data_IF_014000443720
#
_entry.id   IF_014000443720
#
_cell.length_a   1.000
_cell.length_b   1.000
_cell.length_c   1.000
_cell.angle_alpha   90.00
_cell.angle_beta   90.00
_cell.angle_gamma   90.00
#
_symmetry.space_group_name_H-M   'P 1'
#
loop_
_entity.id
_entity.type
_entity.pdbx_description
1 polymer ?
#
# COMPACT_ATOMS: atom_id res chain seq x y z
N UNK A 1 -9.13 -11.35 -32.42
CA UNK A 1 -9.53 -10.54 -32.80
C UNK A 1 -8.97 -9.22 -31.79
N UNK A 2 -8.61 -8.53 -32.37
CA UNK A 2 -7.94 -7.03 -31.29
C UNK A 2 -8.82 -5.97 -31.74
N UNK A 3 -9.74 -5.77 -30.81
CA UNK A 3 -10.03 -4.53 -30.41
C UNK A 3 -9.55 -3.70 -31.25
N UNK A 4 -10.39 -2.25 -31.91
CA UNK A 4 -10.14 -0.97 -32.13
C UNK A 4 -10.56 -0.17 -31.25
N UNK A 5 -10.13 -0.11 -30.35
CA UNK A 5 -9.72 1.05 -29.58
C UNK A 5 -9.97 2.21 -30.03
N UNK A 6 -10.89 3.08 -29.90
CA UNK A 6 -11.65 4.43 -30.96
C UNK A 6 -10.91 5.38 -30.28
N UNK A 7 -9.94 5.18 -28.86
CA UNK A 7 -9.46 6.51 -28.57
C UNK A 7 -8.07 6.28 -27.84
N UNK A 8 -7.86 7.37 -27.56
CA UNK A 8 -6.51 7.65 -27.34
C UNK A 8 -5.59 7.05 -26.37
N UNK A 9 -4.16 6.42 -26.64
CA UNK A 9 -3.80 5.90 -25.44
C UNK A 9 -3.93 5.54 -23.78
N UNK A 10 -4.10 7.03 -23.66
CA UNK A 10 -4.25 7.40 -22.23
C UNK A 10 -5.38 8.19 -21.71
N UNK A 11 -6.16 8.61 -22.83
CA UNK A 11 -7.60 9.10 -22.73
C UNK A 11 -8.41 8.40 -21.05
N UNK A 12 -8.51 7.48 -20.72
CA UNK A 12 -9.21 6.87 -19.65
C UNK A 12 -8.22 7.14 -18.25
N UNK A 13 -6.88 7.50 -18.22
CA UNK A 13 -5.88 7.30 -17.48
C UNK A 13 -6.48 8.15 -16.45
N UNK A 14 -6.09 7.94 -14.83
CA UNK A 14 -6.23 9.21 -13.88
C UNK A 14 -5.50 10.14 -14.21
N UNK A 15 -4.45 10.01 -14.60
CA UNK A 15 -3.16 11.32 -14.70
C UNK A 15 -3.71 12.37 -15.90
N UNK A 16 -4.37 12.02 -17.01
CA UNK A 16 -5.16 12.46 -17.92
C UNK A 16 -6.22 13.25 -17.78
N UNK A 17 -7.38 12.52 -16.73
CA UNK A 17 -8.51 13.43 -16.09
C UNK A 17 -7.86 14.36 -15.01
N UNK A 18 -6.90 14.16 -14.11
CA UNK A 18 -6.89 14.83 -13.07
C UNK A 18 -5.72 16.48 -14.03
N UNK A 19 -4.72 16.08 -14.81
CA UNK A 19 -4.50 16.96 -15.91
C UNK A 19 -5.27 18.01 -16.72
N UNK A 20 -6.44 17.40 -17.00
CA UNK A 20 -7.25 17.75 -17.86
C UNK A 20 -8.25 18.82 -17.27
N UNK A 21 -8.47 18.60 -15.82
CA UNK A 21 -9.30 18.74 -14.78
C UNK A 21 -8.54 20.35 -14.51
N UNK A 22 -7.66 19.92 -14.00
CA UNK A 22 -6.27 21.49 -13.52
C UNK A 22 -6.42 22.38 -14.30
N UNK A 23 -6.31 21.93 -15.25
CA UNK A 23 -6.48 23.02 -16.49
C UNK A 23 -7.44 23.80 -17.00
N UNK A 24 -8.66 22.98 -16.60
CA UNK A 24 -9.81 23.60 -16.78
C UNK A 24 -9.86 24.47 -15.29
N UNK A 25 -9.91 24.00 -14.59
CA UNK A 25 -9.95 25.18 -13.22
C UNK A 25 -9.04 26.25 -13.15
N UNK A 26 -7.52 26.23 -14.14
CA UNK A 26 -6.96 27.43 -14.00
C UNK A 26 -7.12 28.27 -14.66
N UNK A 27 -8.18 27.75 -15.90
CA UNK A 27 -8.41 28.69 -16.75
C UNK A 27 -9.69 29.52 -16.06
N UNK A 28 -10.88 28.91 -15.56
CA UNK A 28 -11.76 29.23 -14.47
C UNK A 28 -11.69 30.13 -13.89
N UNK A 29 -10.76 29.90 -12.89
CA UNK A 29 -10.25 30.51 -12.04
C UNK A 29 -9.08 31.46 -11.58
N UNK A 30 -8.11 31.16 -12.81
CA UNK A 30 -6.98 32.37 -13.33
C UNK A 30 -7.25 33.09 -14.47
N UNK A 31 -7.82 32.39 -15.28
CA UNK A 31 -7.70 32.79 -16.70
C UNK A 31 -6.43 32.54 -17.28
N UNK A 32 -5.87 31.78 -17.10
CA UNK A 32 -4.28 30.64 -17.32
C UNK A 32 -4.80 30.37 -18.83
N UNK A 33 -4.45 30.63 -20.10
CA UNK A 33 -4.51 30.15 -21.08
C UNK A 33 -2.85 28.72 -21.39
N UNK A 34 -3.72 27.83 -21.88
CA UNK A 34 -2.90 26.46 -22.23
C UNK A 34 -1.53 27.10 -23.15
N UNK A 35 -1.70 28.33 -23.42
CA UNK A 35 -0.18 28.74 -24.22
C UNK A 35 0.54 29.04 -22.89
N UNK A 36 0.08 30.12 -21.97
CA UNK A 36 0.91 30.71 -20.90
C UNK A 36 0.92 29.29 -19.88
N UNK A 37 0.70 28.74 -19.72
CA UNK A 37 1.02 27.50 -18.89
C UNK A 37 1.73 26.82 -19.36
N UNK A 38 1.59 26.30 -20.80
CA UNK A 38 3.33 25.86 -21.56
C UNK A 38 4.05 26.49 -22.06
N UNK A 39 4.04 27.69 -21.37
CA UNK A 39 5.60 28.85 -21.73
C UNK A 39 6.05 28.86 -20.17
N UNK A 40 5.27 28.67 -19.19
CA UNK A 40 5.44 28.56 -17.68
C UNK A 40 6.33 27.77 -17.57
N UNK A 41 5.60 26.45 -17.86
CA UNK A 41 6.86 24.90 -18.17
C UNK A 41 7.73 24.68 -19.12
N UNK A 42 8.37 25.60 -19.84
CA UNK A 42 8.78 25.81 -20.42
C UNK A 42 8.94 24.98 -21.65
N UNK A 43 7.67 24.47 -22.05
CA UNK A 43 7.26 23.83 -23.42
C UNK A 43 7.42 24.81 -24.65
N UNK A 44 8.09 24.82 -25.58
CA UNK A 44 7.82 25.69 -26.62
C UNK A 44 6.08 26.05 -27.35
N UNK A 45 5.53 24.90 -27.14
CA UNK A 45 4.19 24.69 -27.90
C UNK A 45 3.14 24.32 -26.50
N UNK A 46 1.75 24.92 -26.80
CA UNK A 46 1.09 24.47 -26.43
C UNK A 46 0.24 23.48 -26.53
N UNK A 47 0.15 22.90 -27.82
CA UNK A 47 -0.34 21.53 -27.98
C UNK A 47 0.39 20.28 -27.38
N UNK A 48 1.45 20.43 -26.66
CA UNK A 48 1.75 19.29 -25.96
C UNK A 48 0.69 19.11 -24.37
N UNK A 49 0.78 20.07 -23.96
CA UNK A 49 -0.35 20.15 -22.80
C UNK A 49 -1.76 19.57 -23.35
N UNK A 50 -2.17 19.99 -24.40
CA UNK A 50 -3.52 19.49 -24.89
C UNK A 50 -3.36 17.86 -25.44
N UNK A 51 -2.18 17.49 -25.95
CA UNK A 51 -1.96 15.88 -26.24
C UNK A 51 -1.86 15.44 -25.10
N UNK A 52 -1.37 15.88 -23.85
CA UNK A 52 -1.62 15.34 -22.53
C UNK A 52 -2.98 15.09 -21.89
N UNK A 53 -3.51 16.28 -22.24
CA UNK A 53 -4.75 16.54 -21.13
C UNK A 53 -5.81 15.84 -22.08
N UNK A 54 -5.57 15.05 -23.57
CA UNK A 54 -6.52 14.47 -24.39
C UNK A 54 -6.42 12.39 -23.56
N UNK A 55 -4.73 12.44 -23.61
CA UNK A 55 -3.86 11.37 -23.41
C UNK A 55 -3.39 10.83 -24.57
N UNK A 56 -3.48 11.65 -25.66
CA UNK A 56 -2.59 11.33 -26.62
C UNK A 56 -1.26 10.85 -26.19
N UNK A 57 -0.98 11.74 -25.51
CA UNK A 57 0.75 12.08 -24.87
C UNK A 57 0.88 11.62 -23.45
N UNK A 58 1.55 11.12 -22.98
CA UNK A 58 2.18 9.77 -21.43
C UNK A 58 2.18 11.83 -21.06
N UNK A 59 2.37 11.99 -19.34
CA UNK A 59 2.73 13.10 -18.91
C UNK A 59 3.94 12.53 -18.16
N UNK A 60 5.20 13.23 -18.15
CA UNK A 60 6.47 13.30 -18.44
C UNK A 60 6.75 13.16 -16.43
N UNK A 61 7.12 11.35 -15.97
CA UNK A 61 7.51 11.58 -14.45
C UNK A 61 8.39 12.95 -13.77
N UNK A 62 9.21 12.99 -14.76
CA UNK A 62 10.28 13.96 -14.10
C UNK A 62 10.03 15.32 -14.17
N UNK A 63 8.32 16.02 -14.64
CA UNK A 63 8.04 17.40 -13.98
C UNK A 63 6.97 16.91 -13.37
N UNK A 64 6.71 15.78 -12.88
CA UNK A 64 5.15 15.98 -12.02
C UNK A 64 5.39 17.50 -11.01
N UNK A 65 6.06 17.12 -10.00
CA UNK A 65 6.53 18.61 -9.07
C UNK A 65 5.99 19.73 -10.60
N UNK A 66 6.71 19.96 -11.29
CA UNK A 66 6.39 21.37 -11.92
C UNK A 66 4.88 21.48 -11.94
N UNK A 67 3.96 20.60 -12.55
CA UNK A 67 2.82 20.63 -12.82
C UNK A 67 1.88 20.48 -11.57
N UNK A 68 2.31 19.61 -10.54
CA UNK A 68 1.53 19.92 -9.35
C UNK A 68 1.49 21.40 -8.90
N UNK A 69 2.66 21.98 -9.02
CA UNK A 69 3.43 23.15 -8.46
C UNK A 69 2.14 24.54 -8.93
N UNK A 70 2.35 24.62 -10.24
CA UNK A 70 1.38 25.30 -11.28
C UNK A 70 0.40 25.12 -11.07
N UNK A 71 -0.25 24.14 -11.15
CA UNK A 71 -2.01 24.19 -11.48
C UNK A 71 -2.45 23.68 -10.13
N UNK A 72 -1.96 23.40 -9.00
CA UNK A 72 -2.34 23.64 -7.20
C UNK A 72 -3.09 21.98 -7.11
N UNK A 73 -2.31 21.12 -7.74
CA UNK A 73 -2.53 19.85 -7.55
C UNK A 73 -1.83 19.31 -6.14
N UNK A 74 -2.54 18.04 -5.59
CA UNK A 74 -1.74 17.62 -4.60
C UNK A 74 -0.76 16.48 -5.13
N UNK A 75 0.65 16.84 -5.18
CA UNK A 75 1.84 16.31 -6.14
C UNK A 75 1.91 14.63 -6.16
N UNK A 76 1.36 14.44 -4.53
CA UNK A 76 2.03 12.87 -4.28
C UNK A 76 0.79 12.20 -5.03
N UNK A 77 -0.33 12.33 -4.95
CA UNK A 77 -1.75 11.77 -5.55
C UNK A 77 -1.38 11.94 -7.26
N UNK A 78 -0.80 13.32 -7.70
CA UNK A 78 -0.46 13.10 -9.54
C UNK A 78 0.89 12.54 -9.59
N UNK A 79 1.63 12.21 -8.94
CA UNK A 79 2.78 11.33 -9.14
C UNK A 79 2.09 9.78 -8.75
N UNK A 80 1.49 9.67 -8.04
CA UNK A 80 0.68 7.71 -8.31
C UNK A 80 0.05 7.72 -9.56
N UNK A 81 -0.88 8.99 -9.95
CA UNK A 81 -1.13 8.65 -10.97
C UNK A 81 -0.56 8.51 -11.92
N UNK A 82 0.35 9.42 -12.48
CA UNK A 82 1.20 9.48 -13.69
C UNK A 82 2.71 8.30 -13.71
N UNK A 83 2.27 7.20 -12.45
CA UNK A 83 3.20 6.42 -12.12
C UNK A 83 1.50 4.60 -12.79
N UNK A 84 0.63 4.91 -12.23
CA UNK A 84 -0.13 4.03 -12.77
C UNK A 84 -0.42 4.22 -15.08
N UNK A 85 -0.33 5.18 -15.23
CA UNK A 85 -0.08 5.58 -16.27
C UNK A 85 0.78 5.29 -16.99
N UNK A 86 2.24 5.01 -16.70
CA UNK A 86 3.48 4.64 -17.19
C UNK A 86 3.65 3.06 -16.90
N UNK A 87 2.83 2.50 -15.66
CA UNK A 87 3.17 1.04 -15.57
C UNK A 87 1.88 0.38 -15.08
N UNK A 88 1.22 0.54 -16.22
CA UNK A 88 -0.16 -0.09 -15.35
C UNK A 88 -0.22 -1.59 -14.98
N UNK A 89 0.87 -2.36 -14.98
CA UNK A 89 0.79 -3.69 -14.55
C UNK A 89 1.60 -3.90 -13.21
N UNK A 90 1.61 -2.48 -12.30
CA UNK A 90 2.59 -2.20 -11.11
C UNK A 90 0.94 -2.10 -10.24
N UNK A 91 1.43 -2.36 -8.82
CA UNK A 91 -0.17 -1.64 -8.26
C UNK A 91 0.77 -0.78 -6.93
N UNK A 92 0.96 0.66 -7.36
CA UNK A 92 1.67 1.71 -6.87
C UNK A 92 0.38 2.14 -5.47
N UNK A 93 -0.61 1.81 -5.25
CA UNK A 93 -1.50 2.26 -4.17
C UNK A 93 -1.14 1.43 -2.51
N UNK A 94 -0.82 -0.11 -3.25
CA UNK A 94 -0.17 -1.23 -2.08
C UNK A 94 1.36 -1.00 -1.79
N UNK A 95 2.10 -0.49 -3.35
CA UNK A 95 3.60 -0.26 -2.74
C UNK A 95 3.89 0.58 -1.69
N UNK A 96 3.22 1.35 -1.32
CA UNK A 96 3.16 3.01 -0.45
C UNK A 96 2.45 2.04 1.01
N UNK A 97 2.50 0.98 1.33
CA UNK A 97 1.60 0.70 2.58
C UNK A 97 2.16 0.01 3.71
N UNK A 98 3.64 0.70 3.56
CA UNK A 98 4.32 0.31 4.72
C UNK A 98 5.22 1.07 5.39
N UNK A 99 4.50 2.32 5.39
CA UNK A 99 5.43 3.32 6.71
C UNK A 99 4.13 4.58 7.01
N UNK A 100 4.04 4.20 8.46
CA UNK A 100 3.13 4.75 9.52
C UNK A 100 1.67 4.94 9.36
N UNK A 101 1.03 4.31 10.21
CA UNK A 101 -0.86 4.29 10.51
C UNK A 101 -1.17 6.00 10.80
N UNK A 102 -1.89 6.48 9.98
CA UNK A 102 -2.81 7.75 9.99
C UNK A 102 -3.93 7.64 10.07
N UNK A 103 -4.71 7.85 11.71
CA UNK A 103 -5.71 7.76 11.99
C UNK A 103 -5.92 6.41 12.52
N UNK A 104 -6.53 6.40 13.90
CA UNK A 104 -7.13 5.08 14.51
C UNK A 104 -7.93 4.23 13.56
N UNK A 105 -8.83 5.63 12.99
CA UNK A 105 -9.98 4.24 11.87
C UNK A 105 -9.20 3.53 10.82
N UNK A 106 -7.97 3.57 10.78
CA UNK A 106 -7.33 3.55 9.51
C UNK A 106 -6.97 1.94 10.30
N UNK A 107 -5.99 2.10 11.46
CA UNK A 107 -6.02 0.63 11.89
C UNK A 107 -6.97 -0.32 12.21
N UNK A 108 -7.77 0.38 12.65
CA UNK A 108 -9.35 -0.70 12.83
C UNK A 108 -9.51 -1.50 11.82
N UNK A 109 -9.60 -0.55 10.70
CA UNK A 109 -10.28 -0.85 8.80
C UNK A 109 -8.78 -2.30 8.50
N UNK A 110 -7.60 -2.45 8.45
CA UNK A 110 -6.72 -2.97 8.70
C UNK A 110 -7.02 -3.93 9.48
N UNK A 111 -6.89 -4.51 10.66
CA UNK A 111 -7.78 -5.42 11.69
C UNK A 111 -8.27 -6.10 11.44
N UNK A 112 -9.75 -5.20 10.92
CA UNK A 112 -10.91 -6.07 10.52
C UNK A 112 -10.95 -6.75 9.10
N UNK A 113 -10.17 -6.23 8.39
CA UNK A 113 -9.54 -6.58 6.90
C UNK A 113 -8.64 -8.39 7.34
N UNK A 114 -7.56 -7.72 8.26
CA UNK A 114 -7.13 -8.95 8.18
C UNK A 114 -8.00 -10.35 8.89
N UNK A 115 -8.69 -9.93 9.73
CA UNK A 115 -9.66 -10.75 10.49
C UNK A 115 -10.90 -11.21 9.76
N UNK A 116 -10.76 -10.59 8.44
CA UNK A 116 -12.34 -11.29 7.64
C UNK A 116 -13.47 -10.67 8.69
N UNK A 117 -13.57 -10.03 9.28
CA UNK A 117 -14.74 -9.87 10.23
C UNK A 117 -14.48 -8.47 10.79
N UNK A 118 -15.42 -7.81 11.38
CA UNK A 118 -15.66 -7.02 12.30
C UNK A 118 -14.61 -7.32 13.74
N UNK A 119 -14.02 -6.84 14.25
CA UNK A 119 -13.70 -6.95 15.30
C UNK A 119 -14.27 -7.37 16.64
N UNK A 120 -15.85 -6.41 16.49
CA UNK A 120 -16.42 -6.74 17.73
C UNK A 120 -17.77 -8.34 17.20
N UNK A 121 -17.72 -8.98 15.94
CA UNK A 121 -18.11 -10.46 15.78
C UNK A 121 -17.17 -11.00 15.45
N UNK A 122 -15.75 -11.00 16.16
CA UNK A 122 -14.81 -11.94 17.07
C UNK A 122 -14.96 -13.33 18.03
N UNK A 123 -15.13 -14.66 17.73
CA UNK A 123 -15.46 -15.87 18.96
C UNK A 123 -14.86 -15.08 20.01
N UNK A 124 -15.67 -15.10 21.38
CA UNK A 124 -15.04 -14.83 22.92
C UNK A 124 -13.79 -15.65 22.65
N UNK A 125 -13.35 -16.67 22.34
CA UNK A 125 -12.15 -17.20 22.54
C UNK A 125 -10.69 -16.05 21.99
N UNK A 126 -11.39 -15.66 20.60
CA UNK A 126 -10.07 -14.94 19.77
C UNK A 126 -10.03 -13.84 20.51
N UNK A 127 -11.28 -13.28 21.19
CA UNK A 127 -11.28 -11.71 21.42
C UNK A 127 -10.33 -11.53 22.91
N UNK A 128 -10.71 -12.86 23.85
CA UNK A 128 -9.88 -13.02 24.83
C UNK A 128 -7.91 -13.12 24.44
N UNK A 129 -7.11 -14.03 23.33
CA UNK A 129 -6.19 -13.55 23.14
C UNK A 129 -5.85 -12.64 23.21
N UNK A 130 -6.36 -11.55 21.70
CA UNK A 130 -6.21 -10.25 21.56
C UNK A 130 -6.33 -9.58 22.75
N UNK A 131 -6.62 -9.48 23.61
CA UNK A 131 -6.61 -8.78 25.30
C UNK A 131 -5.53 -9.22 25.84
N UNK A 132 -5.37 -10.64 26.21
CA UNK A 132 -4.18 -10.38 26.46
C UNK A 132 -2.70 -10.50 25.67
N UNK A 133 -2.87 -10.30 24.66
CA UNK A 133 -1.98 -9.71 23.36
C UNK A 133 -1.63 -8.27 24.03
N UNK A 134 -2.62 -7.66 23.59
CA UNK A 134 -2.71 -6.10 24.40
C UNK A 134 -2.51 -6.13 25.41
N UNK A 135 -2.25 -6.56 26.28
CA UNK A 135 -2.64 -6.31 27.68
C UNK A 135 -0.69 -7.03 28.21
N UNK A 136 0.23 -7.35 27.16
CA UNK A 136 1.43 -7.80 27.24
C UNK A 136 2.09 -6.73 26.73
N UNK A 137 2.65 -5.84 27.52
CA UNK A 137 4.16 -4.87 27.11
C UNK A 137 5.08 -5.37 26.19
N UNK A 138 5.07 -6.51 26.28
CA UNK A 138 6.43 -7.07 25.56
C UNK A 138 5.96 -8.03 24.81
N UNK A 139 4.35 -8.14 24.32
CA UNK A 139 4.49 -9.26 23.07
C UNK A 139 5.33 -10.23 22.44
N UNK A 140 6.09 -9.18 21.55
CA UNK A 140 6.73 -9.68 20.40
C UNK A 140 7.81 -10.46 21.27
N UNK A 141 8.09 -10.73 22.78
CA UNK A 141 9.27 -11.52 23.35
C UNK A 141 7.97 -12.83 23.53
N UNK A 142 7.13 -12.49 23.59
CA UNK A 142 6.31 -13.60 24.32
C UNK A 142 5.32 -14.70 23.71
N UNK A 143 4.84 -14.07 22.84
CA UNK A 143 4.08 -14.64 21.67
C UNK A 143 4.60 -14.66 20.11
N UNK A 144 4.05 -16.19 20.07
CA UNK A 144 4.57 -16.89 18.62
C UNK A 144 4.06 -15.71 17.30
N UNK A 145 5.48 -15.29 16.72
CA UNK A 145 5.43 -14.87 15.09
C UNK A 145 4.61 -15.71 14.12
N UNK A 146 3.83 -15.71 12.89
CA UNK A 146 3.83 -16.82 11.88
C UNK A 146 3.99 -17.91 11.56
N UNK A 147 5.36 -17.39 11.27
CA UNK A 147 6.67 -18.37 11.18
C UNK A 147 7.01 -19.45 12.30
N UNK A 148 6.66 -19.04 13.49
CA UNK A 148 6.90 -19.91 14.93
C UNK A 148 6.15 -20.64 14.97
N UNK A 149 4.88 -20.53 14.53
CA UNK A 149 3.57 -21.45 14.92
C UNK A 149 3.67 -23.10 14.54
N UNK A 150 4.36 -23.40 13.56
CA UNK A 150 4.76 -24.18 12.76
C UNK A 150 5.88 -25.38 13.87
N UNK A 151 6.73 -24.63 14.22
CA UNK A 151 7.54 -25.20 14.85
C UNK A 151 6.95 -25.20 16.47
N UNK A 152 6.40 -24.12 17.23
CA UNK A 152 5.80 -24.93 18.45
C UNK A 152 4.43 -25.75 18.33
N UNK A 153 3.99 -25.68 17.26
CA UNK A 153 2.90 -26.64 17.22
C UNK A 153 3.92 -28.23 17.06
N UNK A 154 4.14 -28.13 16.28
CA UNK A 154 5.31 -29.39 15.81
C UNK A 154 5.85 -30.04 17.65
N UNK A 155 6.00 -28.94 18.11
CA UNK A 155 6.63 -29.29 19.12
C UNK A 155 5.74 -29.29 20.10
N UNK A 156 3.87 -29.11 20.49
CA UNK A 156 3.45 -29.35 21.50
C UNK A 156 2.74 -30.82 20.49
N UNK A 157 2.65 -31.25 19.15
CA UNK A 157 2.22 -32.48 19.38
C UNK A 157 3.31 -33.82 19.55
N UNK A 158 4.37 -33.44 19.65
CA UNK A 158 5.52 -34.38 20.31
C UNK A 158 5.54 -34.00 21.34
N UNK A 159 5.27 -33.07 22.20
CA UNK A 159 5.37 -33.22 24.01
C UNK A 159 4.17 -32.59 24.59
N UNK A 160 2.91 -33.22 24.75
CA UNK A 160 1.55 -32.55 24.93
C UNK A 160 1.80 -31.92 25.99
N UNK A 161 2.10 -32.14 26.81
CA UNK A 161 2.20 -31.45 28.30
C UNK A 161 3.14 -29.92 28.33
N UNK A 162 3.62 -30.00 27.48
CA UNK A 162 4.58 -28.70 26.93
C UNK A 162 3.79 -27.13 27.58
N UNK A 163 2.21 -27.72 27.31
CA UNK A 163 1.19 -26.18 27.68
C UNK A 163 1.51 -25.90 29.19
N UNK A 164 1.46 -27.09 30.37
CA UNK A 164 1.00 -26.59 31.68
C UNK A 164 1.96 -26.98 31.98
N UNK A 165 3.06 -27.88 31.86
CA UNK A 165 4.43 -28.22 32.50
C UNK A 165 5.60 -27.81 31.91
N UNK A 166 5.65 -27.30 30.79
CA UNK A 166 6.37 -27.07 30.26
C UNK A 166 7.70 -28.32 29.49
N UNK A 167 9.19 -28.16 29.00
CA UNK A 167 10.16 -29.01 28.71
C UNK A 167 10.53 -29.41 30.13
N UNK A 168 10.46 -30.94 30.46
CA UNK A 168 10.84 -31.28 31.38
C UNK A 168 12.70 -31.63 30.79
N UNK A 169 13.49 -31.43 32.18
CA UNK A 169 15.20 -31.49 31.93
C UNK A 169 15.59 -32.13 31.00
N UNK A 170 15.18 -33.56 30.84
CA UNK A 170 15.61 -34.51 30.03
C UNK A 170 15.39 -34.26 28.33
N UNK A 171 13.92 -34.01 28.45
CA UNK A 171 13.45 -32.85 27.00
C UNK A 171 14.28 -32.53 26.57
N UNK A 172 14.73 -31.25 27.60
CA UNK A 172 15.21 -30.34 27.14
C UNK A 172 16.91 -30.37 26.05
N UNK A 173 17.71 -31.59 27.46
CA UNK A 173 18.56 -32.06 26.97
C UNK A 173 19.10 -32.56 25.57
N UNK A 174 17.73 -33.44 24.97
CA UNK A 174 17.59 -34.27 23.87
C UNK A 174 17.39 -33.10 22.80
N UNK A 175 16.24 -32.25 22.97
CA UNK A 175 16.26 -31.22 21.87
C UNK A 175 17.29 -30.21 21.78
N UNK A 176 18.45 -30.14 22.71
CA UNK A 176 19.77 -29.02 22.65
C UNK A 176 20.49 -30.36 21.82
N UNK A 177 20.57 -31.51 22.27
CA UNK A 177 21.78 -32.32 21.35
C UNK A 177 21.11 -32.84 20.18
N UNK A 178 19.95 -32.74 19.74
CA UNK A 178 19.42 -32.65 18.63
C UNK A 178 19.73 -31.50 17.27
N UNK A 179 19.45 -30.19 18.20
CA UNK A 179 19.45 -29.20 17.41
C UNK A 179 20.97 -28.96 16.79
N UNK A 180 22.26 -29.49 17.98
CA UNK A 180 23.46 -28.72 17.95
C UNK A 180 24.37 -29.71 16.75
N UNK A 181 23.37 -31.21 16.73
CA UNK A 181 23.98 -32.44 15.86
C UNK A 181 23.60 -31.99 14.44
N UNK A 182 22.59 -30.13 14.17
CA UNK A 182 22.71 -30.36 12.62
C UNK A 182 23.28 -29.28 12.09
N UNK A 183 24.51 -28.68 12.86
CA UNK A 183 25.02 -27.87 12.55
C UNK A 183 26.45 -28.58 11.55
#
# INVERSE_FOLDING_TARGET
>A
MTEKRTGYPYEETRATQMLARALKKAWDEKRLSQRMLAEQLGYRSSVILSHMASGRAPIPIERVGDYAHLLEMEEGEFLLAVLEQRYPHLDFRNMGAKTEPQSDDGLLEELELIAGQPLSSLPPSQMNVVRQALADHQAQRRWLSLNELPVVEFLRRTFPELREQGLDQEQRQHLHACLEGWS
#
